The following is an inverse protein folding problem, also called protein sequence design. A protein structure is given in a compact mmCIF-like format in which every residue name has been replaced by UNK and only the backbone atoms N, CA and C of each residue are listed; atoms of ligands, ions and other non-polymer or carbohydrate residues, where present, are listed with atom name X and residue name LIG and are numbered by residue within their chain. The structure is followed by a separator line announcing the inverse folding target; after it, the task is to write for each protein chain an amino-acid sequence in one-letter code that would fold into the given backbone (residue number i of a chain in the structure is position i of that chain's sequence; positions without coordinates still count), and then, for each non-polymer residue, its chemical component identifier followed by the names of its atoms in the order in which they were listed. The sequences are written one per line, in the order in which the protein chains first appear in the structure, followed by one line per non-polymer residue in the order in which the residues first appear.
data_IF_026008371982
#
_entry.id   IF_026008371982
#
_cell.length_a   1.000
_cell.length_b   1.000
_cell.length_c   1.000
_cell.angle_alpha   90.00
_cell.angle_beta   90.00
_cell.angle_gamma   90.00
#
_symmetry.space_group_name_H-M   'P 1'
#
loop_
_entity.id
_entity.type
_entity.pdbx_description
1 polymer ?
#
# COMPACT_ATOMS: atom_id res chain seq x y z
N UNK A 1 15.75 7.12 18.23
CA UNK A 1 15.74 6.33 16.42
C UNK A 1 15.00 4.79 16.38
N UNK A 2 14.41 4.88 15.63
CA UNK A 2 13.56 3.69 15.36
C UNK A 2 13.84 3.01 13.91
N UNK A 3 13.92 2.35 13.20
CA UNK A 3 13.98 1.50 12.11
C UNK A 3 13.81 2.29 10.80
N UNK A 4 12.79 3.06 10.82
CA UNK A 4 12.77 4.03 9.57
C UNK A 4 13.81 5.09 9.82
N UNK A 5 13.74 5.54 10.80
CA UNK A 5 15.15 6.50 11.03
C UNK A 5 16.81 5.76 10.91
N UNK A 6 16.90 4.66 11.20
CA UNK A 6 18.02 4.05 10.10
C UNK A 6 17.85 3.35 9.22
N UNK A 7 16.82 3.11 8.17
CA UNK A 7 16.90 2.69 6.55
C UNK A 7 16.48 4.00 6.17
N UNK A 8 16.87 5.20 6.67
CA UNK A 8 16.27 6.72 6.00
C UNK A 8 14.95 6.28 4.88
N UNK A 9 13.93 5.60 5.96
CA UNK A 9 12.38 5.41 5.00
C UNK A 9 11.19 5.76 5.67
N UNK A 10 9.78 6.29 5.17
CA UNK A 10 9.17 7.17 5.74
C UNK A 10 8.57 6.04 6.59
N UNK A 11 8.44 5.03 6.07
CA UNK A 11 7.47 3.92 6.57
C UNK A 11 8.13 2.52 6.42
N UNK A 12 8.36 1.74 7.64
CA UNK A 12 9.00 0.24 7.84
C UNK A 12 8.05 -0.77 8.16
N UNK A 13 7.80 -1.51 7.51
CA UNK A 13 7.12 -2.86 7.80
C UNK A 13 7.86 -4.11 7.80
N UNK A 14 7.45 -5.38 9.15
CA UNK A 14 8.54 -6.19 9.22
C UNK A 14 7.49 -6.62 10.75
N UNK A 15 8.47 -8.31 10.91
CA UNK A 15 7.65 -8.94 11.77
C UNK A 15 8.68 -8.70 13.24
N UNK A 16 8.67 -8.90 14.05
CA UNK A 16 9.27 -9.17 15.06
C UNK A 16 9.37 -10.32 15.51
N UNK A 17 10.32 -10.56 16.33
CA UNK A 17 11.01 -11.83 16.45
C UNK A 17 10.16 -12.31 17.67
N UNK A 18 9.96 -11.57 18.60
CA UNK A 18 9.00 -11.51 19.95
C UNK A 18 7.87 -11.25 19.89
N UNK A 19 6.92 -10.65 18.76
CA UNK A 19 5.63 -10.54 18.81
C UNK A 19 5.58 -11.43 17.23
N UNK A 20 5.74 -12.41 17.03
CA UNK A 20 5.26 -13.08 15.46
C UNK A 20 4.19 -12.89 15.17
N UNK A 21 3.43 -12.71 16.06
CA UNK A 21 1.87 -12.17 16.20
C UNK A 21 0.81 -11.46 15.23
N UNK A 22 2.03 -10.92 14.79
CA UNK A 22 1.65 -9.29 14.18
C UNK A 22 2.37 -8.73 13.53
N UNK A 23 2.41 -7.88 12.14
CA UNK A 23 3.39 -6.65 11.71
C UNK A 23 3.67 -5.90 12.37
N UNK A 24 4.78 -5.36 12.64
CA UNK A 24 5.05 -4.15 13.09
C UNK A 24 5.73 -2.90 11.74
N UNK A 25 4.59 -1.99 12.20
CA UNK A 25 4.46 -0.82 10.80
C UNK A 25 4.99 0.81 11.92
N UNK A 26 6.63 0.66 11.65
CA UNK A 26 7.17 1.73 12.58
C UNK A 26 7.10 3.46 11.26
N UNK A 27 7.20 4.54 11.75
CA UNK A 27 6.80 5.52 10.89
C UNK A 27 8.21 6.56 10.97
N UNK A 28 8.77 7.03 10.30
CA UNK A 28 9.92 8.24 10.84
C UNK A 28 9.90 8.82 11.83
N UNK A 29 11.00 9.03 12.89
CA UNK A 29 10.19 10.22 13.69
C UNK A 29 9.58 11.64 13.58
N UNK A 30 9.17 11.96 13.72
CA UNK A 30 8.82 12.93 13.55
C UNK A 30 7.56 13.05 12.67
N UNK A 31 7.31 11.68 11.95
CA UNK A 31 5.97 11.49 10.57
C UNK A 31 5.07 12.38 10.90
N UNK A 32 4.74 12.95 9.96
CA UNK A 32 3.65 13.61 9.42
C UNK A 32 2.01 13.23 10.38
N UNK A 33 0.96 13.78 10.82
CA UNK A 33 -0.07 13.36 11.04
C UNK A 33 -0.96 12.62 10.14
N UNK A 34 -0.57 13.15 8.58
CA UNK A 34 -1.20 12.71 7.28
C UNK A 34 -0.59 11.88 7.23
N UNK A 35 0.38 11.20 7.11
CA UNK A 35 1.06 9.72 7.01
C UNK A 35 0.11 8.97 8.32
N UNK A 36 0.13 9.00 9.33
CA UNK A 36 0.36 8.68 10.33
C UNK A 36 -2.08 8.34 10.51
N UNK A 37 -2.59 9.18 9.63
CA UNK A 37 -3.67 8.97 9.12
C UNK A 37 -4.25 8.26 8.35
N UNK A 38 -3.36 7.99 7.30
CA UNK A 38 -3.39 7.36 5.91
C UNK A 38 -3.04 5.80 6.61
N UNK A 39 -2.20 5.62 7.60
CA UNK A 39 -2.28 3.81 8.29
C UNK A 39 -3.32 3.54 8.90
N UNK A 40 -3.90 4.31 9.95
CA UNK A 40 -5.08 4.25 10.61
C UNK A 40 -6.29 4.20 9.64
N UNK A 41 -6.60 4.44 8.30
CA UNK A 41 -7.48 5.11 7.27
C UNK A 41 -6.71 3.22 6.67
N UNK A 42 -6.10 2.46 6.42
CA UNK A 42 -5.80 0.99 6.09
C UNK A 42 -6.54 0.05 6.88
N UNK A 43 -7.16 -0.03 8.80
CA UNK A 43 -6.96 -0.68 9.46
C UNK A 43 -5.85 -0.98 10.36
N UNK A 44 -4.73 -0.45 10.22
CA UNK A 44 -3.85 -0.79 10.97
C UNK A 44 -3.97 -0.28 12.37
N UNK A 45 -3.91 -0.63 13.83
CA UNK A 45 -3.96 -0.15 14.73
C UNK A 45 -2.20 0.65 15.09
N UNK A 46 -3.24 1.96 15.34
CA UNK A 46 -2.23 2.68 15.83
C UNK A 46 -2.07 2.70 17.23
N UNK A 47 -0.73 2.58 17.87
CA UNK A 47 -0.32 2.53 19.11
C UNK A 47 0.78 3.61 19.50
N UNK A 48 0.74 3.45 20.94
CA UNK A 48 1.40 4.78 21.39
C UNK A 48 2.11 4.48 22.66
N UNK A 49 3.21 4.57 23.23
CA UNK A 49 4.00 4.18 24.38
C UNK A 49 4.46 6.00 24.82
N UNK A 50 3.90 6.19 26.26
CA UNK A 50 4.39 7.48 26.72
C UNK A 50 5.85 6.60 27.40
N UNK A 51 7.10 6.82 26.85
CA UNK A 51 8.28 7.17 27.99
C UNK A 51 8.77 8.27 28.54
N UNK A 52 9.65 8.26 28.98
CA UNK A 52 10.01 9.59 29.83
C UNK A 52 10.56 10.68 28.72
N UNK A 53 10.58 10.41 27.29
CA UNK A 53 10.95 11.17 26.78
C UNK A 53 9.58 11.36 25.46
N UNK A 54 10.19 11.54 24.40
CA UNK A 54 9.06 11.69 23.25
C UNK A 54 7.91 10.10 23.10
N UNK A 55 6.94 10.64 22.71
CA UNK A 55 5.99 9.72 22.85
C UNK A 55 6.10 8.98 21.51
N UNK A 56 6.14 7.28 21.82
CA UNK A 56 6.94 6.55 20.94
C UNK A 56 5.54 6.37 19.90
N UNK A 57 4.77 6.18 18.62
CA UNK A 57 3.79 6.10 18.16
C UNK A 57 4.32 4.94 17.04
N UNK A 58 3.91 4.28 16.52
CA UNK A 58 4.19 2.87 16.22
C UNK A 58 2.86 2.03 15.64
N UNK A 59 2.33 1.77 14.18
CA UNK A 59 1.12 1.08 14.16
C UNK A 59 1.47 -0.59 13.91
N UNK A 60 0.47 -1.19 14.13
CA UNK A 60 0.34 -3.14 14.00
C UNK A 60 -1.01 -3.23 13.69
N UNK A 61 -0.61 -4.81 12.55
CA UNK A 61 -1.78 -4.98 12.31
C UNK A 61 -2.50 -5.67 13.47
N UNK A 62 -3.91 -5.52 12.56
CA UNK A 62 -4.80 -6.41 14.28
C UNK A 62 -4.77 -7.39 14.33
N UNK A 63 -5.02 -7.51 15.85
CA UNK A 63 -5.21 -8.90 16.68
C UNK A 63 -6.27 -9.97 16.17
N UNK A 64 -6.20 -11.40 15.71
CA UNK A 64 -6.59 -12.05 15.44
C UNK A 64 -6.47 -12.36 13.83
N UNK A 65 -5.82 -11.41 13.21
CA UNK A 65 -5.69 -11.59 11.73
C UNK A 65 -4.64 -13.18 11.50
N UNK A 66 -5.10 -13.70 10.43
CA UNK A 66 -4.41 -15.02 10.18
C UNK A 66 -3.02 -14.05 9.25
N UNK A 67 -1.84 -14.44 9.44
CA UNK A 67 -0.59 -14.39 8.45
C UNK A 67 -0.48 -13.92 7.32
N UNK A 68 -1.49 -14.77 6.65
CA UNK A 68 -1.84 -14.29 5.33
C UNK A 68 -2.39 -13.12 4.99
N UNK A 69 -3.50 -12.99 5.56
CA UNK A 69 -4.53 -11.29 6.03
C UNK A 69 -3.70 -10.59 6.44
N UNK A 70 -2.56 -10.54 7.34
CA UNK A 70 -1.77 -9.54 7.82
C UNK A 70 -0.99 -9.06 6.78
N UNK A 71 -0.14 -9.93 6.09
CA UNK A 71 0.52 -9.60 4.89
C UNK A 71 -0.14 -8.60 3.76
N UNK A 72 -1.78 -9.12 3.62
CA UNK A 72 -2.59 -8.29 1.88
C UNK A 72 -2.80 -7.31 3.19
N UNK A 73 -2.81 -6.80 4.41
CA UNK A 73 -3.86 -5.74 4.93
C UNK A 73 -2.32 -4.79 4.38
N UNK A 74 -1.35 -5.29 4.67
CA UNK A 74 -0.14 -4.24 4.76
C UNK A 74 0.29 -4.26 3.97
N UNK A 75 0.80 -5.01 2.96
CA UNK A 75 0.93 -4.55 1.43
C UNK A 75 0.23 -3.79 0.73
N UNK A 76 -1.41 -3.88 1.17
CA UNK A 76 -2.31 -3.12 0.66
C UNK A 76 -2.20 -1.47 0.40
N UNK A 77 -1.66 -1.27 2.10
CA UNK A 77 -1.16 0.45 2.31
C UNK A 77 -0.12 0.94 1.65
N UNK A 78 0.70 -0.48 0.74
CA UNK A 78 2.15 0.04 0.43
C UNK A 78 1.92 1.67 -0.76
N UNK A 79 0.92 1.19 -1.77
CA UNK A 79 0.45 1.38 -2.55
C UNK A 79 0.30 2.74 -2.53
N UNK A 80 -0.68 3.38 -1.96
CA UNK A 80 -1.50 4.60 -1.73
C UNK A 80 -0.05 5.40 -1.18
N UNK A 81 0.76 4.59 -0.13
CA UNK A 81 1.80 5.52 0.38
C UNK A 81 2.96 6.05 -0.86
N UNK A 82 3.15 4.86 -1.06
CA UNK A 82 4.10 5.23 -2.53
C UNK A 82 3.41 6.59 -3.59
N UNK A 83 2.18 6.36 -3.97
CA UNK A 83 0.98 7.53 -4.56
C UNK A 83 1.44 8.96 -3.90
N UNK A 84 1.42 8.67 -2.78
CA UNK A 84 1.23 10.50 -1.81
C UNK A 84 2.92 10.54 -1.78
N UNK A 85 4.06 10.01 -2.12
CA UNK A 85 5.13 10.44 -2.39
C UNK A 85 5.90 9.83 -1.00
N UNK A 86 5.22 9.04 0.25
CA UNK A 86 6.38 8.51 0.90
C UNK A 86 6.96 7.48 0.61
N UNK A 87 8.14 7.22 1.34
CA UNK A 87 9.36 5.93 0.77
C UNK A 87 8.98 5.38 1.84
N UNK A 88 8.00 3.72 1.32
CA UNK A 88 8.01 2.98 2.22
C UNK A 88 8.72 1.40 1.57
N UNK A 89 9.42 0.98 3.34
CA UNK A 89 10.18 -0.54 2.87
C UNK A 89 9.44 -1.75 3.75
N UNK A 90 9.60 -2.62 2.93
CA UNK A 90 8.69 -3.75 3.83
C UNK A 90 9.71 -5.03 3.76
N UNK A 91 9.53 -6.20 4.64
CA UNK A 91 10.80 -7.40 4.68
C UNK A 91 9.90 -7.73 3.79
N UNK A 92 10.95 -8.48 2.97
CA UNK A 92 10.27 -9.12 1.37
C UNK A 92 9.91 -10.51 2.02
N UNK A 93 10.10 -11.30 2.94
CA UNK A 93 9.11 -12.25 3.43
C UNK A 93 7.73 -11.61 3.29
N UNK A 94 7.34 -10.63 4.15
CA UNK A 94 6.14 -10.40 4.59
C UNK A 94 5.01 -9.47 3.56
N UNK A 95 6.00 -9.58 2.13
CA UNK A 95 5.39 -9.02 1.12
C UNK A 95 4.53 -10.00 0.29
N UNK A 96 2.96 -9.70 0.00
CA UNK A 96 1.86 -10.41 -0.49
C UNK A 96 1.67 -10.09 -1.55
N UNK A 97 2.74 -11.05 -2.78
CA UNK A 97 2.68 -10.70 -4.60
C UNK A 97 1.09 -10.32 -5.10
N UNK A 98 0.43 -11.10 -4.45
CA UNK A 98 -0.73 -11.36 -4.94
C UNK A 98 -2.05 -9.88 -4.81
N UNK A 99 -1.75 -9.15 -3.01
CA UNK A 99 -2.25 -8.28 -2.77
C UNK A 99 -1.52 -6.90 -3.79
N UNK A 100 -0.29 -7.16 -3.87
CA UNK A 100 0.49 -5.87 -4.50
C UNK A 100 -0.13 -5.95 -6.15
N UNK A 101 -0.35 -6.90 -6.57
CA UNK A 101 -0.96 -7.05 -7.88
C UNK A 101 -2.53 -6.87 -8.27
N UNK A 102 -3.03 -7.02 -6.90
CA UNK A 102 -4.36 -6.64 -7.16
C UNK A 102 -4.46 -4.99 -6.93
N UNK A 103 -3.56 -4.43 -5.98
CA UNK A 103 -3.56 -3.22 -5.38
C UNK A 103 -3.38 -2.38 -6.99
N UNK A 104 -2.07 -2.91 -7.69
CA UNK A 104 -1.67 -2.30 -8.88
C UNK A 104 -3.42 -2.30 -10.09
N UNK A 105 -3.49 -3.34 -9.75
CA UNK A 105 -5.02 -3.41 -10.61
C UNK A 105 -6.09 -3.19 -10.47
N UNK A 106 -6.38 -2.58 -9.26
CA UNK A 106 -7.39 -1.83 -8.68
C UNK A 106 -7.11 -0.19 -9.53
N UNK A 107 -5.88 0.26 -8.70
CA UNK A 107 -5.18 1.97 -9.15
C UNK A 107 -5.28 1.98 -10.74
N UNK A 108 -5.10 1.07 -11.70
CA UNK A 108 -5.00 1.22 -13.01
C UNK A 108 -6.82 0.95 -13.34
N UNK A 109 -7.48 0.65 -12.85
CA UNK A 109 -9.07 0.47 -13.00
C UNK A 109 -9.59 2.12 -12.58
N UNK A 110 -9.33 1.93 -11.32
CA UNK A 110 -9.67 3.68 -11.13
C UNK A 110 -9.34 5.40 -11.91
N UNK A 111 -8.05 4.77 -12.81
CA UNK A 111 -7.35 5.84 -13.07
C UNK A 111 -8.19 5.65 -14.59
N UNK A 112 -8.46 4.52 -15.08
CA UNK A 112 -9.78 4.34 -16.63
C UNK A 112 -10.80 5.67 -17.12
N UNK A 113 -10.78 6.41 -17.26
CA UNK A 113 -11.62 7.35 -17.46
C UNK A 113 -13.13 6.55 -17.70
N UNK A 114 -14.29 6.91 -17.20
CA UNK A 114 -15.60 6.41 -17.36
C UNK A 114 -16.04 6.06 -18.51
N UNK A 115 -16.02 4.99 -19.22
CA UNK A 115 -16.07 5.10 -20.78
C UNK A 115 -17.33 6.09 -21.68
N UNK A 116 -16.85 6.89 -22.46
CA UNK A 116 -17.48 8.18 -22.47
C UNK A 116 -19.21 7.55 -23.44
N UNK A 117 -20.25 7.30 -22.82
CA UNK A 117 -21.05 6.76 -23.96
C UNK A 117 -21.20 7.18 -25.15
N UNK A 118 -20.73 8.71 -25.40
CA UNK A 118 -21.12 9.44 -26.43
C UNK A 118 -20.25 9.04 -27.66
N UNK A 119 -18.87 7.97 -27.63
CA UNK A 119 -17.90 7.71 -28.26
C UNK A 119 -18.60 6.72 -29.94
N UNK A 120 -18.57 6.88 -31.05
CA UNK A 120 -18.98 6.29 -31.95
C UNK A 120 -18.26 5.03 -32.00
N UNK A 121 -18.46 3.65 -32.61
CA UNK A 121 -17.47 2.43 -32.75
C UNK A 121 -16.72 2.78 -34.16
N UNK A 122 -15.55 3.05 -33.75
CA UNK A 122 -14.26 2.90 -34.77
C UNK A 122 -14.85 2.04 -35.75
N UNK A 123 -14.82 3.13 -36.96
CA UNK A 123 -15.91 2.83 -38.43
C UNK A 123 -14.86 1.46 -38.73
N UNK A 124 -15.63 0.36 -39.58
CA UNK A 124 -15.37 -0.41 -39.80
C UNK A 124 -14.29 -0.17 -40.87
N UNK A 125 -12.93 -1.24 -40.67
CA UNK A 125 -11.95 -1.29 -41.74
C UNK A 125 -12.06 -1.76 -43.07
N UNK A 126 -11.74 -0.31 -43.89
CA UNK A 126 -11.75 -0.93 -45.57
C UNK A 126 -11.23 -1.71 -45.70
N UNK A 127 -11.83 -2.94 -46.39
CA UNK A 127 -11.66 -4.28 -47.08
C UNK A 127 -10.97 -4.02 -48.04
N UNK A 128 -10.03 -4.80 -48.67
CA UNK A 128 -8.82 -4.31 -49.95
C UNK A 128 -9.88 -4.44 -50.78
N UNK A 129 -9.46 -3.57 -51.93
CA UNK A 129 -10.11 -3.64 -53.30
C UNK A 129 -9.93 -4.71 -53.85
N UNK A 130 -11.33 -5.37 -54.42
CA UNK A 130 -11.75 -6.56 -55.50
C UNK A 130 -11.12 -6.65 -56.75
N UNK A 131 -10.43 -7.32 -57.22
CA UNK A 131 -9.58 -7.30 -58.70
C UNK A 131 -11.27 -7.08 -59.16
N UNK A 132 -10.63 -6.21 -60.40
CA UNK A 132 -11.27 -6.00 -61.61
C UNK A 132 -11.30 -6.98 -62.57
N UNK A 133 -12.24 -7.04 -63.22
CA UNK A 133 -12.67 -8.28 -64.24
C UNK A 133 -12.27 -7.43 -65.58
#
# INVERSE_FOLDING_TARGET
MNLADDNNTDVEIYRKADHPDRLHIVTRTGAPEELLARLDAFGLERRQEVTAGPVYTWHETPDGLGQRAQRQLATRAILPLLIAGFNVNIDPDELDVTAWAQSMLAHRTSQKPPANPSQPPPPPAAGPPGPRR
#
